data_IF_662746830536
#
_entry.id   IF_662746830536
#
_cell.length_a   1.000
_cell.length_b   1.000
_cell.length_c   1.000
_cell.angle_alpha   90.00
_cell.angle_beta   90.00
_cell.angle_gamma   90.00
#
_symmetry.space_group_name_H-M   'P 1'
#
loop_
_entity.id
_entity.type
_entity.pdbx_description
1 polymer ?
#
# COMPACT_ATOMS: atom_id res chain seq x y z
N UNK A 1 58.36 -16.55 7.16
CA UNK A 1 57.31 -18.02 7.24
C UNK A 1 55.64 -17.86 7.72
N UNK A 2 54.82 -18.04 6.72
CA UNK A 2 53.39 -18.39 7.20
C UNK A 2 52.58 -17.46 7.57
N UNK A 3 52.44 -16.31 7.68
CA UNK A 3 50.53 -15.69 8.23
C UNK A 3 49.56 -16.75 7.46
N UNK A 4 48.58 -17.27 8.30
CA UNK A 4 48.07 -18.03 7.80
C UNK A 4 46.69 -17.40 6.96
N UNK A 5 46.34 -17.30 5.46
CA UNK A 5 45.20 -16.60 5.30
C UNK A 5 43.86 -17.59 5.73
N UNK A 6 43.49 -16.84 6.51
CA UNK A 6 41.87 -17.19 6.99
C UNK A 6 41.09 -16.69 5.96
N UNK A 7 40.41 -17.70 5.42
CA UNK A 7 39.91 -17.67 4.00
C UNK A 7 38.61 -16.82 4.20
N UNK A 8 37.83 -15.16 3.92
CA UNK A 8 36.94 -14.88 3.96
C UNK A 8 35.71 -15.90 3.52
N UNK A 9 35.04 -16.35 4.79
CA UNK A 9 33.62 -17.45 4.47
C UNK A 9 32.94 -16.13 3.96
N UNK A 10 32.78 -16.96 2.17
CA UNK A 10 32.26 -16.33 1.49
C UNK A 10 30.57 -16.51 1.98
N UNK A 11 29.16 -15.71 2.19
CA UNK A 11 28.09 -15.77 2.45
C UNK A 11 27.53 -16.94 1.56
N UNK A 12 27.15 -17.96 2.68
CA UNK A 12 26.28 -19.02 2.28
C UNK A 12 24.79 -18.18 1.38
N UNK A 13 25.03 -18.78 0.50
CA UNK A 13 23.55 -18.24 -0.49
C UNK A 13 22.67 -18.89 -0.03
N UNK A 14 21.58 -18.28 1.00
CA UNK A 14 20.43 -18.32 1.04
C UNK A 14 19.46 -18.81 -0.01
N UNK A 15 19.69 -19.57 -0.67
CA UNK A 15 19.33 -20.03 -1.70
C UNK A 15 17.79 -21.64 -1.35
N UNK A 16 16.80 -21.31 -1.54
CA UNK A 16 16.19 -22.12 -1.09
C UNK A 16 15.19 -22.67 -2.05
N UNK A 17 15.26 -24.33 -2.58
CA UNK A 17 14.30 -24.62 -3.21
C UNK A 17 13.48 -25.72 -2.81
N UNK A 18 12.41 -26.09 -2.96
CA UNK A 18 11.45 -27.36 -2.80
C UNK A 18 10.96 -27.62 -3.84
N UNK A 19 10.60 -28.88 -3.79
CA UNK A 19 9.93 -29.63 -4.63
C UNK A 19 8.89 -30.26 -4.12
N UNK A 20 8.38 -30.56 -2.97
CA UNK A 20 7.41 -30.91 -2.07
C UNK A 20 5.84 -29.86 -2.25
N UNK A 21 4.95 -30.99 -2.50
CA UNK A 21 3.72 -30.83 -2.95
C UNK A 21 2.91 -29.91 -1.74
N UNK A 22 3.23 -29.94 -1.11
CA UNK A 22 2.32 -29.42 0.15
C UNK A 22 2.92 -27.86 0.38
N UNK A 23 3.94 -27.55 0.53
CA UNK A 23 4.59 -26.83 0.37
C UNK A 23 4.81 -25.33 -1.05
N UNK A 24 4.54 -26.62 -1.81
CA UNK A 24 4.56 -25.41 -3.70
C UNK A 24 3.01 -24.85 -3.49
N UNK A 25 1.79 -25.94 -2.87
CA UNK A 25 0.28 -25.47 -3.26
C UNK A 25 0.13 -24.53 -1.91
N UNK A 26 0.97 -24.13 -0.89
CA UNK A 26 0.82 -23.29 0.43
C UNK A 26 1.65 -22.13 -0.48
N UNK A 27 2.47 -21.88 -0.84
CA UNK A 27 3.10 -20.94 -1.77
C UNK A 27 2.56 -20.20 -3.18
N UNK A 28 1.82 -21.11 -3.62
CA UNK A 28 1.06 -20.65 -4.71
C UNK A 28 -0.05 -20.11 -4.42
N UNK A 29 -0.89 -20.64 -3.22
CA UNK A 29 -2.17 -19.90 -2.91
C UNK A 29 -1.90 -19.08 -2.21
N UNK A 30 -0.56 -18.58 -1.19
CA UNK A 30 -0.62 -17.34 -0.72
C UNK A 30 0.25 -16.14 -1.26
N UNK A 31 0.55 -16.44 -2.35
CA UNK A 31 1.72 -15.93 -3.28
C UNK A 31 1.10 -15.56 -4.43
N UNK A 32 1.11 -16.63 -5.57
CA UNK A 32 1.00 -16.69 -6.91
C UNK A 32 -0.46 -16.37 -7.12
N UNK A 33 -1.68 -16.33 -6.82
CA UNK A 33 -3.11 -16.44 -7.36
C UNK A 33 -3.43 -14.67 -7.37
N UNK A 34 -2.96 -14.22 -6.40
CA UNK A 34 -3.57 -12.63 -6.22
C UNK A 34 -2.30 -11.76 -6.71
N UNK A 35 -1.21 -12.33 -7.85
CA UNK A 35 -0.76 -11.18 -7.89
C UNK A 35 -0.22 -11.10 -9.37
N UNK A 36 -0.04 -10.05 -10.19
CA UNK A 36 0.41 -9.80 -11.22
C UNK A 36 2.04 -11.01 -11.16
N UNK A 37 2.01 -11.79 -12.14
CA UNK A 37 3.55 -12.63 -12.19
C UNK A 37 3.76 -12.14 -13.30
N UNK A 38 5.85 -12.90 -13.32
CA UNK A 38 6.25 -12.23 -14.62
C UNK A 38 6.73 -13.59 -15.16
N UNK A 39 6.71 -14.22 -16.18
CA UNK A 39 6.77 -15.16 -17.15
C UNK A 39 8.53 -14.76 -17.77
N UNK A 40 9.47 -15.41 -16.95
CA UNK A 40 11.03 -15.51 -17.54
C UNK A 40 11.08 -16.52 -18.78
N UNK A 41 11.35 -16.12 -19.77
CA UNK A 41 12.19 -16.35 -21.28
C UNK A 41 13.29 -16.46 -21.52
N UNK A 42 13.66 -17.55 -21.93
CA UNK A 42 15.26 -17.66 -22.23
C UNK A 42 15.20 -16.68 -22.88
N UNK A 43 14.95 -15.33 -23.75
CA UNK A 43 15.30 -14.69 -24.65
C UNK A 43 15.80 -13.49 -23.70
N UNK A 44 15.53 -13.32 -22.57
CA UNK A 44 15.68 -12.23 -21.28
C UNK A 44 14.31 -11.17 -20.97
N UNK A 45 12.85 -11.45 -22.24
CA UNK A 45 12.10 -10.37 -21.90
C UNK A 45 11.19 -11.20 -20.84
N UNK A 46 11.13 -10.35 -19.96
CA UNK A 46 10.09 -10.79 -18.59
C UNK A 46 8.41 -10.66 -19.30
N UNK A 47 7.39 -11.46 -19.75
CA UNK A 47 5.81 -10.79 -20.20
C UNK A 47 5.11 -10.89 -18.80
N UNK A 48 4.31 -10.03 -18.14
CA UNK A 48 3.11 -10.39 -17.87
C UNK A 48 2.18 -11.47 -17.95
N UNK A 49 1.81 -12.11 -16.78
CA UNK A 49 0.71 -13.03 -17.02
C UNK A 49 -0.01 -13.18 -15.50
N UNK A 50 -0.99 -13.61 -15.59
CA UNK A 50 -1.72 -13.70 -14.44
C UNK A 50 -2.51 -15.60 -14.01
N UNK A 51 -2.48 -15.94 -12.69
CA UNK A 51 -2.93 -17.05 -12.54
C UNK A 51 -4.71 -17.12 -12.24
N UNK A 52 -5.32 -17.21 -13.47
CA UNK A 52 -6.64 -17.34 -13.16
C UNK A 52 -7.19 -18.42 -11.95
N UNK A 53 -6.65 -19.88 -12.10
CA UNK A 53 -7.20 -20.65 -11.20
C UNK A 53 -6.09 -21.87 -10.75
N UNK A 54 -6.47 -22.65 -9.46
CA UNK A 54 -5.16 -23.50 -9.15
C UNK A 54 -6.54 -25.00 -8.33
N UNK A 55 -6.53 -26.06 -9.13
CA UNK A 55 -6.75 -26.92 -8.52
C UNK A 55 -6.09 -28.13 -9.10
N UNK A 56 -6.17 -29.65 -8.49
CA UNK A 56 -5.88 -30.43 -8.86
C UNK A 56 -4.52 -30.55 -9.21
N UNK A 57 -3.65 -29.84 -8.46
CA UNK A 57 -2.37 -29.38 -8.75
C UNK A 57 -1.89 -29.14 -10.24
N UNK A 58 -2.67 -28.09 -10.87
CA UNK A 58 -2.95 -27.71 -12.17
C UNK A 58 -3.25 -26.27 -12.27
N UNK A 59 -2.24 -25.01 -12.89
CA UNK A 59 -2.69 -23.76 -12.87
C UNK A 59 -2.97 -23.50 -14.21
N UNK A 60 -4.38 -22.66 -14.18
CA UNK A 60 -4.36 -22.06 -15.04
C UNK A 60 -3.54 -20.81 -15.46
N UNK A 61 -3.02 -20.47 -16.65
CA UNK A 61 -2.20 -19.36 -16.56
C UNK A 61 -2.93 -18.42 -17.67
N UNK A 62 -3.49 -17.28 -17.94
CA UNK A 62 -3.23 -16.07 -18.78
C UNK A 62 -2.52 -15.68 -19.35
N UNK A 63 -1.96 -15.88 -20.41
CA UNK A 63 -0.53 -14.67 -21.21
C UNK A 63 -0.86 -14.71 -22.60
N UNK A 64 -0.02 -14.62 -23.33
CA UNK A 64 0.01 -13.86 -24.65
C UNK A 64 1.62 -14.88 -25.28
N UNK A 65 2.46 -15.72 -24.44
CA UNK A 65 3.32 -15.53 -25.21
C UNK A 65 3.22 -17.37 -26.02
N UNK A 66 4.15 -17.43 -26.68
CA UNK A 66 4.05 -18.39 -27.75
C UNK A 66 4.66 -19.89 -26.95
N UNK A 67 4.69 -20.94 -27.51
CA UNK A 67 4.17 -22.39 -27.29
C UNK A 67 5.38 -22.55 -26.65
N UNK A 68 5.55 -22.91 -25.05
CA UNK A 68 6.91 -23.63 -24.07
C UNK A 68 6.43 -24.75 -23.87
N UNK A 69 7.45 -25.52 -23.50
CA UNK A 69 7.35 -27.03 -22.37
C UNK A 69 7.41 -26.75 -21.21
N UNK A 70 8.32 -25.47 -20.83
CA UNK A 70 8.14 -25.64 -19.03
C UNK A 70 8.10 -23.85 -19.71
N UNK A 71 7.21 -23.03 -18.42
CA UNK A 71 7.50 -21.95 -18.16
C UNK A 71 7.90 -22.04 -16.74
N UNK A 72 9.24 -20.55 -16.10
CA UNK A 72 9.42 -20.35 -15.13
C UNK A 72 8.43 -18.71 -14.92
N UNK A 73 7.59 -18.98 -13.90
CA UNK A 73 6.90 -18.05 -13.16
C UNK A 73 7.69 -17.15 -11.89
N UNK A 74 7.99 -15.93 -11.87
CA UNK A 74 8.45 -15.02 -11.37
C UNK A 74 7.40 -14.20 -10.25
N UNK A 75 7.74 -13.75 -9.02
CA UNK A 75 7.47 -12.62 -8.38
C UNK A 75 8.30 -12.60 -7.02
N UNK A 76 8.47 -11.07 -7.53
CA UNK A 76 8.87 -10.34 -6.13
C UNK A 76 7.88 -10.36 -4.45
N UNK A 77 8.30 -10.94 -3.83
CA UNK A 77 7.94 -10.42 -2.32
C UNK A 77 8.59 -10.56 -1.26
N UNK A 78 8.67 -9.21 -0.38
CA UNK A 78 9.52 -9.16 0.58
C UNK A 78 11.12 -9.16 -0.03
N UNK A 79 11.65 -8.73 -0.99
CA UNK A 79 12.82 -8.60 -1.39
C UNK A 79 13.71 -9.83 -1.73
N UNK A 80 12.42 -10.94 -2.17
CA UNK A 80 12.81 -12.21 -2.39
C UNK A 80 12.35 -12.28 -3.68
N UNK A 81 12.86 -13.06 -4.93
CA UNK A 81 12.35 -13.64 -6.24
C UNK A 81 11.83 -15.23 -5.74
N UNK A 82 10.50 -15.05 -5.46
CA UNK A 82 9.70 -16.89 -6.05
C UNK A 82 9.82 -16.96 -7.50
N UNK A 83 10.63 -18.31 -7.95
CA UNK A 83 10.71 -18.66 -9.21
C UNK A 83 10.07 -20.07 -8.73
N UNK A 84 8.56 -20.23 -9.37
CA UNK A 84 8.21 -21.05 -9.57
C UNK A 84 8.24 -22.22 -10.91
N UNK A 85 8.62 -23.04 -10.97
CA UNK A 85 9.06 -23.99 -12.53
C UNK A 85 7.80 -24.89 -12.70
N UNK A 86 6.88 -24.79 -13.80
CA UNK A 86 6.35 -25.58 -14.20
C UNK A 86 6.29 -25.82 -15.76
N UNK A 87 5.76 -27.42 -15.46
CA UNK A 87 5.57 -27.77 -16.92
C UNK A 87 4.18 -28.16 -17.80
N UNK A 88 4.72 -27.36 -18.83
CA UNK A 88 3.28 -27.50 -19.64
C UNK A 88 2.62 -28.33 -19.93
N UNK A 89 1.30 -28.67 -19.38
CA UNK A 89 0.11 -29.96 -20.08
C UNK A 89 -0.31 -29.51 -21.39
N UNK A 90 -0.88 -28.60 -20.78
CA UNK A 90 -1.93 -27.93 -22.47
C UNK A 90 -1.76 -26.58 -22.87
N UNK A 91 -1.62 -26.18 -23.79
CA UNK A 91 -0.73 -24.90 -24.41
C UNK A 91 -2.09 -24.27 -25.41
N UNK A 92 -3.09 -23.34 -24.47
CA UNK A 92 -3.39 -22.62 -25.58
C UNK A 92 -3.39 -20.96 -25.89
N UNK A 93 -3.83 -20.33 -27.29
CA UNK A 93 -3.18 -19.24 -27.49
C UNK A 93 -3.50 -17.77 -26.56
N UNK A 94 -4.74 -18.09 -25.36
CA UNK A 94 -4.40 -17.13 -24.28
C UNK A 94 -4.53 -17.68 -22.87
N UNK A 95 -4.52 -18.80 -22.94
CA UNK A 95 -4.99 -19.78 -21.57
C UNK A 95 -3.65 -20.87 -21.88
N UNK A 96 -2.55 -20.84 -20.94
CA UNK A 96 -2.23 -22.89 -20.82
C UNK A 96 -2.55 -23.43 -19.56
N UNK A 97 -2.56 -24.48 -19.43
CA UNK A 97 -2.62 -25.51 -18.18
C UNK A 97 -1.06 -26.13 -17.84
N UNK A 98 -0.65 -25.66 -16.64
CA UNK A 98 0.64 -25.80 -16.40
C UNK A 98 0.60 -27.31 -14.67
N UNK A 99 1.67 -27.57 -14.58
CA UNK A 99 1.54 -28.55 -13.54
C UNK A 99 3.49 -28.01 -13.02
N UNK A 100 3.05 -27.60 -11.71
CA UNK A 100 3.88 -27.18 -11.02
C UNK A 100 5.01 -28.16 -10.62
N UNK A 101 5.80 -27.90 -10.47
CA UNK A 101 7.53 -28.82 -10.48
C UNK A 101 8.32 -28.66 -9.08
N UNK A 102 8.77 -27.18 -9.52
CA UNK A 102 9.54 -26.61 -8.12
C UNK A 102 9.24 -25.38 -7.66
N UNK A 103 9.63 -25.02 -6.59
CA UNK A 103 9.82 -23.37 -6.11
C UNK A 103 11.62 -23.54 -5.68
N UNK A 104 11.93 -22.18 -6.24
CA UNK A 104 13.38 -21.84 -5.94
C UNK A 104 13.32 -20.30 -5.38
N UNK A 105 13.66 -19.84 -4.36
CA UNK A 105 13.55 -18.78 -3.64
C UNK A 105 15.28 -18.15 -3.18
N UNK A 106 15.08 -16.94 -3.83
CA UNK A 106 16.34 -15.96 -4.12
C UNK A 106 16.22 -15.08 -3.10
N UNK A 107 17.13 -14.55 -2.43
CA UNK A 107 17.38 -13.10 -2.44
C UNK A 107 16.99 -12.07 -3.70
N UNK A 108 16.09 -11.39 -3.74
CA UNK A 108 15.83 -10.57 -4.93
C UNK A 108 17.64 -9.75 -5.39
N UNK A 109 17.80 -9.73 -6.43
CA UNK A 109 19.44 -9.14 -7.15
C UNK A 109 18.73 -7.43 -7.15
N UNK A 110 19.49 -6.86 -6.39
CA UNK A 110 19.19 -5.20 -6.24
C UNK A 110 19.90 -4.64 -7.04
N UNK A 111 19.73 -3.47 -8.03
CA UNK A 111 20.44 -3.45 -9.16
C UNK A 111 21.34 -1.71 -8.50
N UNK A 112 21.01 -1.75 -7.21
CA UNK A 112 21.57 0.25 -6.76
C UNK A 112 22.99 -0.55 -5.83
N UNK A 113 23.49 0.69 -5.68
CA UNK A 113 24.89 0.38 -5.18
C UNK A 113 24.32 1.43 -3.40
N UNK A 114 24.92 0.25 -2.72
CA UNK A 114 24.34 0.59 -1.45
C UNK A 114 25.49 0.71 -0.46
N UNK A 115 25.71 1.96 0.69
CA UNK A 115 26.73 1.95 1.17
C UNK A 115 26.32 1.19 2.52
N UNK A 116 26.72 0.24 3.21
CA UNK A 116 26.70 -0.93 4.51
C UNK A 116 27.49 0.43 5.48
N UNK A 117 26.65 0.48 6.52
CA UNK A 117 27.03 1.06 7.83
C UNK A 117 27.74 -0.01 8.67
N UNK A 118 28.87 0.16 9.20
CA UNK A 118 29.57 -1.08 10.01
C UNK A 118 28.53 -0.98 11.26
N UNK A 119 28.61 -2.18 11.49
CA UNK A 119 28.08 -2.87 12.78
C UNK A 119 28.75 -2.80 13.94
N UNK A 120 29.73 -2.45 13.81
CA UNK A 120 30.80 -2.22 15.19
C UNK A 120 30.45 -0.71 15.73
N UNK A 121 29.80 0.45 15.05
CA UNK A 121 30.11 1.32 15.50
C UNK A 121 28.95 1.80 16.21
N UNK A 122 29.55 2.42 18.03
CA UNK A 122 28.59 3.02 18.50
C UNK A 122 27.26 3.94 18.35
N UNK A 123 27.78 4.95 17.36
CA UNK A 123 27.04 5.51 16.36
C UNK A 123 26.05 5.02 15.41
N UNK A 124 25.74 3.77 15.06
CA UNK A 124 25.21 3.37 14.35
C UNK A 124 23.62 4.12 14.21
N UNK A 125 23.11 4.24 13.10
CA UNK A 125 21.64 4.71 12.70
C UNK A 125 20.49 4.03 12.98
N UNK A 126 19.20 4.43 13.61
CA UNK A 126 18.27 3.38 14.22
C UNK A 126 17.02 4.12 13.48
N UNK A 127 16.60 3.13 13.38
CA UNK A 127 14.97 3.76 12.50
C UNK A 127 14.18 3.34 13.80
N UNK A 128 13.29 4.06 14.32
CA UNK A 128 12.35 3.86 15.20
C UNK A 128 10.97 4.26 14.81
N UNK A 129 10.13 4.12 15.63
CA UNK A 129 8.68 4.55 15.26
C UNK A 129 8.29 3.93 14.12
N UNK A 130 8.51 2.36 13.97
CA UNK A 130 8.21 1.90 12.87
C UNK A 130 6.98 1.60 12.93
N UNK A 131 5.95 1.79 11.99
CA UNK A 131 4.63 1.69 11.74
C UNK A 131 4.88 0.11 10.60
N UNK A 132 4.13 -0.72 10.56
CA UNK A 132 3.89 -1.57 10.37
C UNK A 132 2.61 -1.37 9.05
N UNK A 133 2.57 -1.02 7.54
CA UNK A 133 1.31 -0.76 7.03
C UNK A 133 -0.31 -1.28 6.98
N UNK A 134 0.30 -2.90 7.59
CA UNK A 134 -0.87 -3.55 7.66
C UNK A 134 -1.92 -3.34 9.43
N UNK A 135 -0.71 -3.18 9.80
CA UNK A 135 -1.22 -2.60 11.44
C UNK A 135 -1.72 -1.03 11.27
N UNK A 136 -1.47 -0.52 10.61
CA UNK A 136 -1.87 0.91 10.54
C UNK A 136 -3.07 0.90 10.34
N UNK A 137 -3.39 0.53 8.89
CA UNK A 137 -4.81 0.07 8.32
C UNK A 137 -5.91 -0.94 9.06
N UNK A 138 -5.65 -1.57 10.40
CA UNK A 138 -6.37 -2.59 10.86
C UNK A 138 -6.59 -1.58 12.30
N UNK A 139 -5.56 -0.93 12.47
CA UNK A 139 -5.98 0.52 13.53
C UNK A 139 -7.53 0.96 13.12
N UNK A 140 -7.92 1.39 11.81
CA UNK A 140 -8.67 1.43 11.67
C UNK A 140 -10.28 1.02 11.24
N UNK A 141 -9.78 -0.25 10.85
CA UNK A 141 -11.31 -1.30 10.46
C UNK A 141 -12.13 -1.62 11.47
N UNK A 142 -10.97 -1.63 12.89
CA UNK A 142 -11.77 -1.72 14.18
C UNK A 142 -12.31 -0.76 15.19
N UNK A 143 -13.56 -1.16 15.90
CA UNK A 143 -13.90 -0.14 16.80
C UNK A 143 -12.98 0.38 17.62
N UNK A 144 -13.10 1.53 17.96
CA UNK A 144 -12.39 1.91 18.93
C UNK A 144 -12.86 3.66 19.95
N UNK A 145 -13.34 2.74 20.94
CA UNK A 145 -14.25 4.05 21.64
C UNK A 145 -13.64 5.56 21.46
N UNK A 146 -12.48 5.66 22.56
CA UNK A 146 -11.66 7.16 22.31
C UNK A 146 -11.71 7.70 20.96
N UNK A 147 -12.03 7.18 20.10
CA UNK A 147 -11.39 7.54 18.47
C UNK A 147 -12.42 8.09 17.86
N UNK A 148 -13.17 7.04 18.07
CA UNK A 148 -15.18 7.16 17.78
C UNK A 148 -16.04 7.91 18.39
N UNK A 149 -15.47 8.02 19.62
CA UNK A 149 -16.27 9.43 20.60
C UNK A 149 -15.60 10.56 19.76
N UNK A 150 -14.72 10.59 19.66
CA UNK A 150 -13.92 12.12 19.33
C UNK A 150 -14.65 12.38 18.06
N UNK A 151 -14.38 11.33 16.73
CA UNK A 151 -15.14 11.63 15.59
C UNK A 151 -16.55 12.42 15.41
N UNK A 152 -17.19 11.61 16.72
CA UNK A 152 -18.44 11.93 16.95
C UNK A 152 -18.53 13.59 17.24
N UNK A 153 -17.62 13.91 18.35
CA UNK A 153 -17.58 15.11 18.79
C UNK A 153 -17.11 16.26 17.66
N UNK A 154 -15.96 15.59 16.77
CA UNK A 154 -16.18 16.43 15.70
C UNK A 154 -17.36 16.85 14.78
N UNK A 155 -17.75 16.04 14.56
CA UNK A 155 -19.02 15.65 13.78
C UNK A 155 -20.20 16.77 14.61
N UNK A 156 -20.65 16.49 15.85
CA UNK A 156 -21.32 17.67 16.28
C UNK A 156 -20.88 19.35 16.07
N UNK A 157 -19.50 19.64 16.31
CA UNK A 157 -19.10 20.89 16.72
C UNK A 157 -18.95 21.66 15.37
N UNK A 158 -18.98 20.47 14.14
CA UNK A 158 -19.04 21.27 12.69
C UNK A 158 -20.59 21.42 12.47
N UNK A 159 -21.46 20.58 12.60
CA UNK A 159 -23.06 21.07 12.75
C UNK A 159 -23.27 22.69 13.87
N UNK A 160 -22.23 22.85 14.86
CA UNK A 160 -22.79 24.00 15.70
C UNK A 160 -22.15 24.83 14.74
N UNK A 161 -21.02 24.79 14.74
CA UNK A 161 -20.24 26.47 13.89
C UNK A 161 -20.77 26.74 12.77
N UNK A 162 -21.39 25.47 11.61
CA UNK A 162 -21.43 26.12 10.27
C UNK A 162 -23.24 26.74 10.45
N UNK A 163 -23.26 28.12 10.24
CA UNK A 163 -24.81 28.06 10.13
C UNK A 163 -25.50 27.78 8.79
N UNK A 164 -25.60 26.69 8.59
CA UNK A 164 -25.88 25.82 7.22
C UNK A 164 -26.99 24.83 7.56
N UNK A 165 -27.80 24.17 6.31
CA UNK A 165 -27.94 22.91 6.78
C UNK A 165 -26.71 21.96 5.89
N UNK A 166 -26.13 20.83 6.70
CA UNK A 166 -25.13 20.78 6.38
C UNK A 166 -25.13 18.85 6.28
N UNK A 167 -24.82 18.30 6.00
CA UNK A 167 -24.12 16.58 6.45
C UNK A 167 -22.98 16.40 6.49
N UNK A 168 -22.48 15.66 7.59
CA UNK A 168 -21.36 15.78 7.66
C UNK A 168 -21.13 13.99 8.00
N UNK A 169 -19.69 13.39 7.33
CA UNK A 169 -19.64 11.88 7.28
C UNK A 169 -18.03 12.09 7.42
N UNK A 170 -17.80 11.46 8.55
CA UNK A 170 -16.31 10.82 8.61
C UNK A 170 -15.96 9.82 7.87
N UNK A 171 -15.11 9.28 7.43
CA UNK A 171 -15.03 7.99 6.46
C UNK A 171 -13.07 7.88 6.48
N UNK A 172 -13.25 6.44 7.72
CA UNK A 172 -11.85 5.93 7.90
C UNK A 172 -11.62 4.78 6.72
N UNK A 173 -9.96 4.80 6.43
CA UNK A 173 -9.89 3.44 5.14
C UNK A 173 -9.49 2.22 6.27
N UNK A 174 -10.52 1.58 5.90
CA UNK A 174 -10.62 -0.15 6.43
C UNK A 174 -9.40 -0.93 6.42
N UNK A 175 -8.92 -0.38 4.74
CA UNK A 175 -8.37 -1.74 4.08
C UNK A 175 -7.47 -1.00 3.32
N UNK A 176 -6.10 -1.95 2.45
CA UNK A 176 -5.94 -1.34 1.54
C UNK A 176 -5.95 -0.52 0.12
N UNK A 177 -7.40 -1.11 -0.06
CA UNK A 177 -8.67 -0.43 -1.04
C UNK A 177 -8.92 1.06 -0.28
N UNK A 178 -8.18 1.86 -0.92
CA UNK A 178 -9.12 3.31 -0.67
C UNK A 178 -10.66 3.11 -1.77
N UNK A 179 -11.33 4.20 -1.19
CA UNK A 179 -12.27 4.32 -2.05
C UNK A 179 -11.67 5.68 -2.83
N UNK A 180 -12.62 6.04 -4.24
CA UNK A 180 -12.08 6.85 -5.12
C UNK A 180 -11.66 8.24 -4.73
N UNK A 181 -12.54 8.81 -3.79
CA UNK A 181 -12.30 10.18 -2.62
C UNK A 181 -10.89 10.12 -2.36
N UNK A 182 -10.65 8.85 -1.55
CA UNK A 182 -9.78 8.92 -0.65
C UNK A 182 -8.46 8.78 -1.79
N UNK A 183 -8.35 7.86 -3.23
CA UNK A 183 -7.54 7.99 -3.83
C UNK A 183 -7.33 8.89 -4.76
N UNK A 184 -8.19 10.08 -5.12
CA UNK A 184 -7.84 11.48 -5.66
C UNK A 184 -7.22 11.86 -5.00
N UNK A 185 -7.65 12.58 -3.80
CA UNK A 185 -7.16 13.58 -3.17
C UNK A 185 -5.44 12.84 -2.37
N UNK A 186 -5.65 11.48 -2.33
CA UNK A 186 -4.11 11.01 -1.69
C UNK A 186 -3.11 11.52 -3.16
N UNK A 187 -3.75 11.40 -4.26
CA UNK A 187 -3.13 10.52 -5.39
C UNK A 187 -2.41 12.51 -5.75
N UNK A 188 -3.15 13.25 -5.91
CA UNK A 188 -2.99 14.77 -5.79
C UNK A 188 -2.39 15.35 -5.09
N UNK A 189 -3.11 14.77 -3.74
CA UNK A 189 -2.29 15.46 -2.09
C UNK A 189 -3.18 16.84 -2.17
N UNK A 190 -4.07 16.72 -2.57
CA UNK A 190 -5.17 18.13 -2.88
C UNK A 190 -6.75 17.90 -1.97
N UNK A 191 -7.23 18.72 -1.50
CA UNK A 191 -8.95 18.58 -1.14
C UNK A 191 -9.94 18.44 -2.34
N UNK A 192 -10.73 18.42 -1.73
CA UNK A 192 -11.58 18.95 -2.32
C UNK A 192 -12.47 19.66 -2.16
N UNK A 193 -13.01 20.91 -3.12
CA UNK A 193 -13.74 22.04 -2.51
C UNK A 193 -14.69 22.66 -3.52
N UNK A 194 -15.84 22.51 -3.56
CA UNK A 194 -16.68 22.92 -4.46
C UNK A 194 -17.98 24.13 -4.04
N UNK A 195 -17.62 24.74 -4.29
CA UNK A 195 -18.43 25.68 -3.74
C UNK A 195 -19.66 26.13 -4.03
N UNK A 196 -19.98 25.60 -5.24
CA UNK A 196 -21.26 25.48 -6.02
C UNK A 196 -20.88 24.19 -7.54
N UNK A 197 -21.70 23.43 -7.32
CA UNK A 197 -21.55 22.39 -8.41
C UNK A 197 -21.98 22.69 -9.76
N UNK A 198 -22.84 22.98 -9.73
CA UNK A 198 -23.40 24.34 -10.69
C UNK A 198 -23.05 25.50 -11.65
N UNK A 199 -21.79 26.19 -11.10
CA UNK A 199 -21.10 27.58 -11.30
C UNK A 199 -19.53 26.97 -11.26
N UNK A 200 -19.11 26.32 -11.90
CA UNK A 200 -17.02 25.89 -12.14
C UNK A 200 -16.58 26.81 -11.98
N UNK A 201 -16.70 28.30 -12.76
CA UNK A 201 -16.40 29.21 -12.76
C UNK A 201 -15.78 29.73 -10.86
N UNK A 202 -16.54 29.41 -10.14
CA UNK A 202 -16.42 29.93 -8.92
C UNK A 202 -15.43 29.07 -8.03
N UNK A 203 -14.87 27.56 -8.60
CA UNK A 203 -14.08 26.75 -7.64
C UNK A 203 -12.87 27.50 -7.56
N UNK A 204 -12.17 28.51 -7.58
CA UNK A 204 -11.11 28.74 -7.09
C UNK A 204 -10.86 29.52 -5.74
N UNK A 205 -9.34 28.76 -5.07
CA UNK A 205 -9.08 28.72 -3.40
C UNK A 205 -8.69 30.04 -3.56
N UNK A 206 -8.43 31.10 -4.24
CA UNK A 206 -7.61 31.94 -4.20
C UNK A 206 -5.81 31.46 -4.43
N UNK A 207 -4.89 32.37 -4.22
CA UNK A 207 -3.44 32.03 -4.40
C UNK A 207 -3.06 31.13 -3.42
N UNK A 208 -3.94 31.44 -1.79
CA UNK A 208 -3.80 30.60 -1.14
C UNK A 208 -3.76 29.01 -1.00
N UNK A 209 -4.59 28.61 -1.52
CA UNK A 209 -5.21 27.23 -1.55
C UNK A 209 -5.45 26.40 -3.06
N UNK A 210 -4.93 25.19 -2.90
CA UNK A 210 -5.29 24.70 -3.75
C UNK A 210 -6.04 23.41 -3.83
N UNK A 211 -6.71 22.97 -5.12
CA UNK A 211 -7.70 21.75 -4.59
C UNK A 211 -7.98 21.07 -5.94
N UNK A 212 -8.45 19.67 -5.69
CA UNK A 212 -8.65 18.83 -6.84
C UNK A 212 -9.77 20.07 -7.95
N UNK A 213 -8.78 19.74 -9.07
CA UNK A 213 -9.80 20.45 -10.50
C UNK A 213 -11.26 19.77 -10.73
N UNK A 214 -11.88 21.17 -10.99
CA UNK A 214 -13.44 20.62 -11.73
C UNK A 214 -13.33 19.35 -12.23
N UNK A 215 -12.44 19.36 -13.36
CA UNK A 215 -12.86 18.38 -14.19
C UNK A 215 -12.33 16.63 -13.54
N UNK A 216 -11.56 16.80 -12.45
CA UNK A 216 -11.27 15.68 -12.01
C UNK A 216 -12.05 15.29 -11.31
N UNK A 217 -12.80 16.48 -10.48
CA UNK A 217 -13.98 16.16 -9.68
C UNK A 217 -15.30 15.37 -9.76
N UNK A 218 -15.97 16.20 -11.73
CA UNK A 218 -16.74 15.58 -12.21
C UNK A 218 -16.37 14.03 -12.83
N UNK A 219 -15.24 13.66 -13.12
CA UNK A 219 -14.95 12.09 -13.44
C UNK A 219 -15.28 11.65 -12.21
N UNK A 220 -14.45 11.76 -11.07
CA UNK A 220 -15.01 11.48 -9.56
C UNK A 220 -16.32 11.07 -9.60
N UNK A 221 -17.31 12.08 -9.63
CA UNK A 221 -18.62 12.19 -9.44
C UNK A 221 -19.52 10.82 -10.35
N UNK A 222 -18.51 10.65 -12.12
CA UNK A 222 -19.47 10.43 -12.49
C UNK A 222 -18.96 8.80 -12.29
N UNK A 223 -18.40 8.15 -11.93
CA UNK A 223 -17.78 7.01 -11.30
C UNK A 223 -18.32 6.87 -9.64
N UNK A 224 -18.90 7.31 -9.27
CA UNK A 224 -19.53 7.61 -7.57
C UNK A 224 -20.79 7.13 -8.11
N UNK A 225 -21.58 6.59 -7.47
CA UNK A 225 -22.91 5.62 -7.13
C UNK A 225 -23.74 6.56 -6.29
N UNK A 226 -22.89 7.78 -5.41
CA UNK A 226 -23.84 8.30 -4.09
C UNK A 226 -24.60 9.23 -4.62
N UNK A 227 -25.26 9.70 -3.25
CA UNK A 227 -26.52 10.58 -3.31
C UNK A 227 -25.52 11.96 -3.69
N UNK A 228 -26.33 12.67 -5.04
CA UNK A 228 -25.86 13.57 -5.88
C UNK A 228 -26.72 14.59 -5.50
N UNK A 229 -27.52 14.72 -4.30
CA UNK A 229 -28.70 15.54 -3.58
C UNK A 229 -27.54 16.67 -2.57
N UNK A 230 -27.13 17.83 -3.64
CA UNK A 230 -25.93 18.64 -2.55
C UNK A 230 -25.64 19.27 -3.76
N UNK A 231 -25.59 20.98 -3.50
CA UNK A 231 -24.75 22.27 -4.21
C UNK A 231 -23.67 22.06 -4.25
N UNK A 232 -22.87 22.16 -3.04
CA UNK A 232 -22.04 22.31 -2.52
C UNK A 232 -21.02 20.90 -1.64
N UNK A 233 -19.76 21.18 -1.63
CA UNK A 233 -18.48 20.26 -1.29
C UNK A 233 -17.73 20.42 -0.72
N UNK A 234 -17.39 20.32 0.71
CA UNK A 234 -15.82 20.02 1.35
C UNK A 234 -15.57 18.29 1.54
N UNK A 235 -14.40 18.36 0.63
CA UNK A 235 -13.87 16.97 1.44
C UNK A 235 -12.34 16.87 1.46
N UNK A 236 -12.05 17.15 3.27
CA UNK A 236 -10.82 17.21 3.79
C UNK A 236 -10.45 15.89 3.98
N UNK A 237 -8.95 15.50 3.47
CA UNK A 237 -8.24 14.41 3.74
C UNK A 237 -7.85 14.14 5.09
N UNK A 238 -7.91 12.97 6.07
CA UNK A 238 -7.11 12.46 6.97
C UNK A 238 -6.02 12.34 7.17
N UNK A 239 -4.70 12.96 7.05
CA UNK A 239 -3.40 12.54 6.81
C UNK A 239 -3.15 12.06 8.38
N UNK A 240 -2.25 11.22 8.59
CA UNK A 240 -1.23 10.82 9.30
C UNK A 240 0.54 11.50 8.97
N UNK A 241 0.71 12.57 9.54
CA UNK A 241 2.05 13.44 9.77
C UNK A 241 1.94 13.96 8.47
N UNK A 242 1.17 14.18 8.01
CA UNK A 242 0.67 14.60 6.59
C UNK A 242 1.24 13.76 5.25
N UNK A 243 1.02 12.94 5.53
CA UNK A 243 1.86 11.83 4.67
C UNK A 243 0.86 10.71 4.05
N UNK A 244 0.28 10.04 5.08
CA UNK A 244 -0.69 8.56 4.95
C UNK A 244 -1.99 9.05 5.32
N UNK A 245 -2.80 9.07 3.93
CA UNK A 245 -4.00 9.29 4.24
C UNK A 245 -4.97 8.20 4.87
N UNK A 246 -5.44 8.31 5.84
CA UNK A 246 -6.33 7.37 6.84
C UNK A 246 -7.85 7.66 6.90
N UNK A 247 -7.88 8.77 6.10
CA UNK A 247 -9.62 9.10 5.85
C UNK A 247 -9.59 10.42 5.18
N UNK A 248 -11.08 10.40 5.39
CA UNK A 248 -11.40 11.92 5.20
C UNK A 248 -13.01 12.81 5.96
N UNK A 249 -13.08 13.57 6.15
CA UNK A 249 -14.34 14.74 6.58
C UNK A 249 -14.92 14.99 5.08
N UNK A 250 -16.19 14.78 5.08
CA UNK A 250 -17.13 15.37 3.77
C UNK A 250 -17.91 16.16 4.70
N UNK A 251 -18.06 17.01 3.92
CA UNK A 251 -19.38 18.03 4.15
C UNK A 251 -20.17 18.42 3.14
N UNK A 252 -21.51 18.03 2.88
CA UNK A 252 -22.42 18.87 1.86
C UNK A 252 -23.23 19.44 2.22
N UNK A 253 -23.59 20.17 1.17
CA UNK A 253 -24.55 21.35 1.74
C UNK A 253 -25.69 21.66 0.30
N UNK A 254 -26.84 22.28 1.16
CA UNK A 254 -27.78 22.35 -0.46
C UNK A 254 -27.83 23.92 -0.44
N UNK A 255 -26.56 24.50 0.02
CA UNK A 255 -26.13 25.80 0.02
C UNK A 255 -25.00 26.49 -0.54
N UNK A 256 -24.35 27.35 -1.01
CA UNK A 256 -23.13 27.81 -1.29
C UNK A 256 -22.35 27.66 -0.46
N UNK A 257 -20.86 26.84 -0.16
CA UNK A 257 -20.10 27.04 0.70
C UNK A 257 -19.01 27.56 0.23
N UNK A 258 -18.26 28.76 1.26
CA UNK A 258 -17.30 29.22 0.88
C UNK A 258 -15.81 29.04 1.41
N UNK A 259 -15.01 29.80 1.33
CA UNK A 259 -13.47 29.60 1.93
C UNK A 259 -13.20 29.38 3.45
N UNK A 260 -14.38 30.25 3.84
CA UNK A 260 -14.43 30.29 5.59
C UNK A 260 -14.88 28.72 5.88
N UNK A 261 -16.05 28.31 5.45
CA UNK A 261 -16.35 27.00 5.61
C UNK A 261 -15.58 26.26 5.43
N UNK A 262 -14.90 26.03 4.45
CA UNK A 262 -13.48 24.55 4.49
C UNK A 262 -12.47 25.18 5.08
N UNK A 263 -11.87 26.41 5.45
CA UNK A 263 -11.02 26.63 6.87
C UNK A 263 -11.73 26.19 7.83
N UNK A 264 -13.15 26.45 8.54
CA UNK A 264 -13.34 25.39 10.01
C UNK A 264 -13.43 23.75 9.41
N UNK A 265 -13.44 23.19 8.48
CA UNK A 265 -13.67 21.85 8.15
C UNK A 265 -12.02 21.43 8.26
N UNK A 266 -10.97 22.20 7.79
CA UNK A 266 -9.60 22.30 7.72
C UNK A 266 -9.74 22.43 9.54
N UNK A 267 -9.77 23.33 10.15
CA UNK A 267 -9.20 23.20 11.10
C UNK A 267 -9.61 21.71 12.32
N UNK A 268 -11.11 21.51 11.98
CA UNK A 268 -11.79 20.39 12.46
C UNK A 268 -11.18 18.93 12.36
N UNK A 269 -10.24 18.95 10.97
CA UNK A 269 -9.80 17.45 10.77
C UNK A 269 -8.53 17.78 11.05
N UNK A 270 -7.45 18.45 11.20
CA UNK A 270 -5.96 19.36 11.75
C UNK A 270 -6.55 19.02 13.55
N UNK A 271 -7.46 18.74 14.30
CA UNK A 271 -7.56 18.67 15.54
C UNK A 271 -7.47 17.27 15.53
N UNK A 272 -8.36 16.09 14.86
CA UNK A 272 -8.83 14.81 14.92
C UNK A 272 -7.63 14.68 14.69
N UNK A 273 -6.91 14.63 13.74
CA UNK A 273 -5.51 13.96 12.81
C UNK A 273 -4.71 14.20 14.39
N UNK A 274 -4.30 15.58 15.03
CA UNK A 274 -3.61 15.71 16.17
C UNK A 274 -4.12 15.22 17.32
N UNK A 275 -5.62 14.53 17.72
CA UNK A 275 -5.82 13.74 18.61
C UNK A 275 -5.12 12.16 18.38
N UNK A 276 -5.19 11.89 17.52
CA UNK A 276 -5.37 10.44 17.01
C UNK A 276 -4.16 10.07 17.23
N UNK A 277 -2.91 11.26 16.83
CA UNK A 277 -1.43 10.78 17.32
C UNK A 277 -0.75 11.06 18.60
N UNK A 278 -1.24 12.18 18.95
CA UNK A 278 -1.34 12.17 20.52
C UNK A 278 -1.76 11.15 21.92
N UNK A 279 -2.45 10.53 20.91
CA UNK A 279 -3.45 9.18 21.45
C UNK A 279 -3.09 7.55 21.34
N UNK A 280 -1.53 7.76 20.24
CA UNK A 280 -1.51 6.73 20.21
C UNK A 280 -2.18 5.60 19.41
N UNK A 281 -3.25 6.02 18.95
CA UNK A 281 -4.12 5.51 17.92
C UNK A 281 -4.10 4.41 17.45
N UNK A 282 -2.46 4.81 16.39
CA UNK A 282 -1.56 3.73 15.56
C UNK A 282 -0.74 2.73 15.96
N UNK A 283 -0.66 1.58 16.01
CA UNK A 283 0.41 0.98 16.80
C UNK A 283 1.12 1.09 15.90
N UNK A 284 3.02 1.87 16.99
CA UNK A 284 4.11 1.69 16.68
C UNK A 284 5.14 0.89 17.32
N UNK A 285 5.60 0.28 16.11
CA UNK A 285 6.50 -1.01 16.75
C UNK A 285 7.60 -0.07 18.20
N UNK A 286 7.52 -0.55 19.22
CA UNK A 286 8.46 0.59 20.08
C UNK A 286 10.16 0.13 20.35
N UNK A 287 10.40 -1.31 19.42
CA UNK A 287 11.60 -1.68 19.48
C UNK A 287 12.27 -0.73 18.06
N UNK A 288 13.63 -0.63 18.30
CA UNK A 288 14.20 0.40 17.54
C UNK A 288 14.96 -0.86 16.61
N UNK A 289 15.12 -0.84 14.76
CA UNK A 289 15.67 -1.24 14.04
C UNK A 289 17.19 -1.12 13.60
N UNK A 290 17.94 -1.13 12.95
CA UNK A 290 19.31 -1.11 13.39
C UNK A 290 19.34 -0.67 11.34
N UNK A 291 19.91 0.14 10.88
CA UNK A 291 20.38 0.68 9.95
C UNK A 291 21.31 -0.16 9.27
N UNK A 292 21.36 -1.19 8.02
CA UNK A 292 22.01 -2.14 7.90
C UNK A 292 23.31 -1.77 6.78
N UNK A 293 22.14 -0.80 6.09
CA UNK A 293 23.09 -0.12 4.06
C UNK A 293 22.17 0.93 3.94
N UNK A 294 22.57 2.10 3.11
CA UNK A 294 21.94 3.39 2.56
C UNK A 294 22.20 2.99 1.27
N UNK A 295 21.12 3.94 0.58
CA UNK A 295 21.39 3.80 -1.50
C UNK A 295 20.42 5.38 -1.43
N UNK A 296 20.75 6.26 -2.27
CA UNK A 296 20.03 7.31 -2.71
C UNK A 296 18.44 6.88 -2.79
N UNK A 297 17.87 6.05 -3.22
CA UNK A 297 16.59 5.31 -3.13
C UNK A 297 16.30 5.36 -1.95
N UNK A 298 16.96 4.80 -0.68
CA UNK A 298 16.52 4.56 0.29
C UNK A 298 17.20 3.46 1.34
N UNK A 299 17.02 3.05 2.48
CA UNK A 299 17.76 2.38 3.45
C UNK A 299 17.29 1.06 3.51
N UNK A 300 18.00 0.20 4.47
CA UNK A 300 17.58 -1.26 4.93
C UNK A 300 17.97 -1.37 6.24
N UNK A 301 16.82 -1.55 6.86
CA UNK A 301 17.24 -1.91 8.85
C UNK A 301 16.95 -3.40 8.89
N UNK A 302 17.01 -3.77 9.78
CA UNK A 302 17.11 -5.07 10.24
C UNK A 302 16.05 -4.83 11.73
N UNK A 303 14.67 -5.04 11.82
CA UNK A 303 13.91 -5.42 13.00
C UNK A 303 13.54 -6.03 14.21
N UNK A 304 13.64 -6.86 14.95
CA UNK A 304 13.75 -8.12 15.99
C UNK A 304 11.63 -8.31 15.47
N UNK A 305 11.31 -7.89 15.41
CA UNK A 305 9.66 -8.72 14.83
C UNK A 305 9.93 -9.01 13.18
N UNK A 306 10.84 -9.01 12.16
CA UNK A 306 10.89 -8.97 10.91
C UNK A 306 10.99 -10.85 10.66
N UNK A 307 10.00 -11.18 10.69
CA UNK A 307 9.36 -12.68 10.31
C UNK A 307 10.91 -13.29 9.04
N UNK A 308 11.65 -14.25 9.33
CA UNK A 308 12.82 -14.62 8.24
C UNK A 308 11.54 -15.21 7.28
N UNK A 309 11.57 -14.72 6.02
CA UNK A 309 10.64 -15.31 5.19
C UNK A 309 11.12 -16.68 4.94
N UNK A 310 12.27 -17.06 4.79
CA UNK A 310 12.67 -18.33 4.35
C UNK A 310 12.61 -19.22 6.25
N UNK A 311 12.38 -18.76 7.11
CA UNK A 311 11.75 -19.28 8.26
C UNK A 311 10.10 -19.53 8.35
N UNK A 312 9.63 -18.96 7.32
CA UNK A 312 7.84 -19.07 7.48
C UNK A 312 7.64 -19.98 6.11
N UNK A 313 8.84 -20.20 5.17
CA UNK A 313 8.48 -21.44 4.39
C UNK A 313 9.27 -22.81 4.63
N UNK A 314 9.93 -22.82 5.65
CA UNK A 314 11.17 -23.91 6.22
C UNK A 314 10.15 -24.91 6.70
N UNK A 315 8.79 -24.83 7.56
CA UNK A 315 8.44 -25.01 8.36
C UNK A 315 6.53 -25.35 7.78
#
# INVERSE_FOLDING_TARGET
MNQGMTSAAVPQSNVLTTSDANRIERIITELFLDRQISILSAQARSSSARIRDYQQNRIELVHSLERQQAYILMVDHNGHDFFLKCRTLEHGDQVSILQPERILIKPGQRREVRHRIDENNADQAQVRNIMLYGDFLKSFAVLQPKRDKQIRISEVALREIMPLDIHVEFVLRKSAHMNLRMRSMSRQQLPIFVPDKNNPGNWYGGDEYTFITFQDYEKLMRSEERNRNFLSEICEPLRYKDEITFGYVQVTSLENLNIGHYKVVQHVARQLESFIIKNQQIPVLKSAGQVVDVSRNGLAFTHPMQKDIFQKYQN
#
